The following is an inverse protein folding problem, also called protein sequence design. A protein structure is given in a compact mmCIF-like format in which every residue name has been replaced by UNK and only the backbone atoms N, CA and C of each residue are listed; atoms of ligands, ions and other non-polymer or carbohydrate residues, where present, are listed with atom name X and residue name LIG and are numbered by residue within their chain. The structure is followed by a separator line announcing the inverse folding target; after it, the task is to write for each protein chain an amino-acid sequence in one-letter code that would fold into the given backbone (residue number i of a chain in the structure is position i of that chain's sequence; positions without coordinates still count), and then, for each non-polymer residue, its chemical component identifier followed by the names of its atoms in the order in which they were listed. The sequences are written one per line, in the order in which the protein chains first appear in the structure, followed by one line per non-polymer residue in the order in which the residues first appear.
data_IF_408107712864
#
_entry.id   IF_408107712864
#
_cell.length_a   1.000
_cell.length_b   1.000
_cell.length_c   1.000
_cell.angle_alpha   90.00
_cell.angle_beta   90.00
_cell.angle_gamma   90.00
#
_symmetry.space_group_name_H-M   'P 1'
#
loop_
_entity.id
_entity.type
_entity.pdbx_description
1 polymer ?
#
# COMPACT_ATOMS: atom_id res chain seq x y z
N UNK A 1 -18.73 1.25 12.90
CA UNK A 1 -17.15 1.51 12.30
C UNK A 1 -16.69 2.29 12.40
N UNK A 2 -15.50 2.47 13.00
CA UNK A 2 -14.40 3.82 12.79
C UNK A 2 -14.07 4.22 11.47
N UNK A 3 -14.15 5.59 11.19
CA UNK A 3 -14.13 5.97 10.20
C UNK A 3 -12.59 5.28 9.07
N UNK A 4 -12.24 4.55 7.98
CA UNK A 4 -11.45 4.51 7.24
C UNK A 4 -10.66 5.33 7.42
N UNK A 5 -10.94 6.79 7.27
CA UNK A 5 -9.57 7.96 7.59
C UNK A 5 -9.46 8.10 8.71
N UNK A 6 -10.20 8.22 10.28
CA UNK A 6 -9.99 8.08 11.64
C UNK A 6 -8.72 7.09 11.58
N UNK A 7 -9.04 5.70 11.02
CA UNK A 7 -7.70 5.04 11.19
C UNK A 7 -6.56 5.36 10.44
N UNK A 8 -6.91 5.60 9.32
CA UNK A 8 -5.61 6.52 8.62
C UNK A 8 -4.57 7.29 8.85
N UNK A 9 -5.68 8.61 9.68
CA UNK A 9 -4.64 9.83 10.63
C UNK A 9 -4.31 8.68 11.99
N UNK A 10 -4.73 7.88 12.53
CA UNK A 10 -4.57 7.28 13.88
C UNK A 10 -3.17 6.81 13.76
N UNK A 11 -3.08 6.43 12.17
CA UNK A 11 -1.83 5.60 11.99
C UNK A 11 -0.97 6.31 11.67
N UNK A 12 -0.81 7.59 10.85
CA UNK A 12 0.12 8.53 10.40
C UNK A 12 0.54 9.31 11.86
N UNK A 13 -0.46 9.49 12.60
CA UNK A 13 -0.24 9.96 14.15
C UNK A 13 0.29 9.41 15.49
N UNK A 14 0.69 8.00 15.15
CA UNK A 14 0.52 7.03 15.88
C UNK A 14 2.52 7.16 16.28
N UNK A 15 2.70 7.44 17.53
CA UNK A 15 4.25 7.24 18.28
C UNK A 15 4.56 5.33 18.03
N UNK A 16 3.76 5.09 17.18
CA UNK A 16 4.53 3.18 17.30
C UNK A 16 5.89 3.45 16.71
N UNK A 17 6.63 2.18 16.54
CA UNK A 17 7.77 2.03 15.50
C UNK A 17 7.15 2.18 14.32
N UNK A 18 7.99 2.34 13.25
CA UNK A 18 7.72 2.41 11.62
C UNK A 18 7.33 0.81 11.16
N UNK A 19 7.93 -0.15 11.71
CA UNK A 19 7.53 -1.41 11.55
C UNK A 19 5.98 -1.45 11.90
N UNK A 20 5.65 -1.15 13.51
CA UNK A 20 4.31 -1.26 13.43
C UNK A 20 3.16 -0.56 12.46
N UNK A 21 3.47 0.77 12.23
CA UNK A 21 3.11 1.73 11.04
C UNK A 21 2.76 0.58 10.27
N UNK A 22 3.63 0.54 9.71
CA UNK A 22 3.48 -0.26 8.24
C UNK A 22 2.94 -1.75 8.19
N UNK A 23 3.03 -2.43 8.95
CA UNK A 23 1.93 -3.41 8.88
C UNK A 23 0.98 -3.19 9.42
N UNK A 24 0.53 -2.18 10.24
CA UNK A 24 -0.84 -1.96 10.60
C UNK A 24 -1.46 -1.09 9.04
N UNK A 25 -0.74 -0.26 8.16
CA UNK A 25 -1.24 0.09 7.02
C UNK A 25 -1.27 -1.14 6.37
N UNK A 26 -0.25 -2.19 6.10
CA UNK A 26 -0.57 -2.93 5.03
C UNK A 26 -1.76 -3.68 4.89
N UNK A 27 -2.26 -3.99 6.57
CA UNK A 27 -3.97 -4.27 6.69
C UNK A 27 -4.56 -3.86 6.50
N UNK A 28 -4.80 -2.29 6.40
CA UNK A 28 -5.71 -1.07 6.16
C UNK A 28 -5.49 -1.42 4.65
N UNK A 29 -4.34 -1.71 3.70
CA UNK A 29 -4.85 -1.25 2.67
C UNK A 29 -5.50 -2.28 1.84
N UNK A 30 -5.15 -3.52 2.42
CA UNK A 30 -5.86 -4.91 2.53
C UNK A 30 -7.23 -5.24 2.17
N UNK A 31 -7.71 -4.38 3.60
CA UNK A 31 -9.36 -4.27 3.37
C UNK A 31 -9.66 -3.11 2.67
N UNK A 32 -9.04 -1.88 1.80
CA UNK A 32 -9.37 -0.84 1.36
C UNK A 32 -9.41 -1.51 -0.17
N UNK A 33 -8.51 -2.53 -0.52
CA UNK A 33 -8.61 -3.00 -1.44
C UNK A 33 -9.90 -3.81 -1.88
N UNK A 34 -9.60 -4.63 -1.42
CA UNK A 34 -10.99 -5.39 -1.08
C UNK A 34 -12.49 -4.92 -1.20
N UNK A 35 -12.71 -3.85 -0.55
CA UNK A 35 -13.81 -3.02 -0.44
C UNK A 35 -13.69 -2.46 -1.82
N UNK A 36 -12.95 -1.92 -2.53
CA UNK A 36 -12.80 -0.72 -3.26
C UNK A 36 -12.89 -1.80 -4.76
N UNK A 37 -12.30 -3.00 -4.66
CA UNK A 37 -13.14 -4.19 -5.99
C UNK A 37 -14.35 -4.39 -5.72
N UNK A 38 -14.55 -5.17 -4.31
CA UNK A 38 -16.73 -5.35 -4.16
C UNK A 38 -17.48 -3.75 -4.37
N UNK A 39 -17.05 -2.86 -4.21
CA UNK A 39 -17.55 -1.75 -4.73
C UNK A 39 -17.83 -0.99 -5.97
N UNK A 40 -16.85 -1.00 -6.91
CA UNK A 40 -16.59 -0.82 -8.14
C UNK A 40 -17.64 -2.14 -8.86
N UNK A 41 -17.53 -3.09 -8.62
CA UNK A 41 -18.27 -3.88 -9.29
C UNK A 41 -20.05 -3.98 -8.83
N UNK A 42 -20.27 -3.14 -7.32
CA UNK A 42 -21.73 -3.22 -7.25
C UNK A 42 -22.33 -2.03 -8.20
N UNK A 43 -21.23 -0.80 -8.47
CA UNK A 43 -21.92 0.40 -8.84
C UNK A 43 -21.43 0.31 -10.50
N UNK A 44 -20.61 -0.85 -10.95
CA UNK A 44 -21.06 -1.23 -12.39
C UNK A 44 -21.81 -1.90 -12.68
N UNK A 45 -22.57 -2.51 -11.55
CA UNK A 45 -24.01 -3.35 -12.15
C UNK A 45 -24.79 -2.77 -11.68
N UNK A 46 -24.90 -1.10 -10.48
CA UNK A 46 -26.12 -0.68 -10.51
C UNK A 46 -26.02 0.26 -11.97
N UNK A 47 -24.91 0.50 -12.50
CA UNK A 47 -24.48 1.47 -13.77
C UNK A 47 -25.26 0.45 -14.84
N UNK A 48 -24.96 -0.35 -15.05
CA UNK A 48 -25.72 -0.92 -16.31
C UNK A 48 -27.16 -1.53 -15.92
N UNK A 49 -27.84 -1.62 -14.68
CA UNK A 49 -29.14 -1.93 -14.73
C UNK A 49 -30.09 -0.96 -14.48
N UNK A 50 -29.38 0.42 -14.61
CA UNK A 50 -29.33 2.01 -14.80
C UNK A 50 -29.77 2.18 -16.05
N UNK A 51 -28.51 2.06 -17.14
CA UNK A 51 -28.74 2.09 -18.33
C UNK A 51 -29.71 1.50 -18.73
N UNK A 52 -30.02 -0.10 -18.65
CA UNK A 52 -30.34 -0.65 -19.24
C UNK A 52 -32.32 -0.39 -18.95
N UNK A 53 -32.46 -0.19 -17.78
CA UNK A 53 -33.49 0.47 -17.49
C UNK A 53 -34.62 1.80 -18.15
N UNK A 54 -33.45 2.56 -18.67
CA UNK A 54 -33.79 3.59 -18.72
C UNK A 54 -33.76 3.40 -20.51
N UNK A 55 -32.99 2.81 -21.02
CA UNK A 55 -33.23 2.18 -22.34
C UNK A 55 -34.52 1.69 -22.66
N UNK A 56 -34.91 1.43 -21.68
CA UNK A 56 -36.25 -0.16 -21.88
C UNK A 56 -37.24 1.49 -21.99
N UNK A 57 -37.43 2.55 -21.17
CA UNK A 57 -38.85 3.26 -21.66
C UNK A 57 -38.91 3.99 -22.92
N UNK A 58 -38.13 4.46 -23.91
CA UNK A 58 -38.61 4.78 -25.18
C UNK A 58 -39.18 3.72 -25.86
N UNK A 59 -38.83 2.37 -25.93
CA UNK A 59 -38.84 1.00 -26.56
C UNK A 59 -40.72 1.32 -25.63
N UNK A 60 -40.86 1.12 -24.74
CA UNK A 60 -42.02 0.87 -23.74
C UNK A 60 -43.31 2.54 -24.12
N UNK A 61 -42.41 3.22 -24.98
CA UNK A 61 -43.29 4.31 -24.90
C UNK A 61 -43.32 4.30 -26.80
N UNK A 62 -42.47 3.11 -27.51
CA UNK A 62 -42.57 3.58 -28.89
C UNK A 62 -44.06 2.17 -29.23
N UNK A 63 -44.22 1.38 -28.39
CA UNK A 63 -44.73 0.51 -28.33
C UNK A 63 -46.26 0.68 -27.65
N UNK A 64 -46.69 1.55 -27.30
CA UNK A 64 -47.75 2.20 -26.41
C UNK A 64 -48.24 1.26 -25.52
N UNK A 65 -47.31 0.83 -24.55
CA UNK A 65 -47.82 -0.22 -23.58
C UNK A 65 -47.71 0.87 -22.40
N UNK A 66 -47.03 2.15 -22.61
CA UNK A 66 -47.29 3.15 -21.75
C UNK A 66 -46.69 4.46 -22.47
N UNK A 67 -47.85 5.65 -22.14
CA UNK A 67 -47.60 6.81 -22.71
C UNK A 67 -45.96 7.97 -21.89
N UNK A 68 -46.05 8.64 -22.46
CA UNK A 68 -44.67 9.81 -22.12
C UNK A 68 -44.82 10.35 -20.87
N UNK A 69 -46.61 10.99 -21.00
CA UNK A 69 -47.43 11.56 -19.82
C UNK A 69 -46.96 11.00 -18.71
N UNK A 70 -47.56 9.47 -18.71
CA UNK A 70 -47.64 8.53 -17.37
C UNK A 70 -46.14 8.15 -16.95
N UNK A 71 -45.19 8.30 -17.94
CA UNK A 71 -43.48 7.96 -17.42
C UNK A 71 -43.26 9.20 -16.84
N UNK A 72 -43.38 10.82 -17.24
CA UNK A 72 -43.55 11.71 -16.70
C UNK A 72 -43.94 12.32 -15.40
N UNK A 73 -44.78 11.35 -15.22
CA UNK A 73 -45.79 11.64 -13.98
C UNK A 73 -45.28 10.34 -12.32
N UNK A 74 -44.44 9.38 -13.17
CA UNK A 74 -44.15 8.08 -12.56
C UNK A 74 -42.41 8.49 -11.88
N UNK A 75 -41.80 8.92 -12.83
CA UNK A 75 -40.64 9.79 -12.96
C UNK A 75 -40.23 10.99 -11.87
N UNK A 76 -40.85 11.90 -12.00
CA UNK A 76 -41.57 13.04 -11.14
C UNK A 76 -41.99 12.51 -9.98
N UNK A 77 -42.52 12.03 -9.39
CA UNK A 77 -43.24 10.93 -8.08
C UNK A 77 -42.27 11.09 -7.27
N UNK A 78 -42.09 11.40 -6.14
CA UNK A 78 -41.01 11.62 -5.01
C UNK A 78 -40.68 10.24 -4.43
N UNK A 79 -39.73 9.27 -4.64
CA UNK A 79 -39.53 8.65 -4.39
C UNK A 79 -38.85 8.61 -3.05
N UNK A 80 -38.72 8.00 -1.89
CA UNK A 80 -38.35 7.75 -0.76
C UNK A 80 -37.16 6.65 -0.70
N UNK A 81 -35.93 6.97 0.24
CA UNK A 81 -35.15 5.77 0.52
C UNK A 81 -35.63 4.82 1.72
N UNK A 82 -35.13 3.96 2.53
CA UNK A 82 -35.52 3.03 3.30
C UNK A 82 -35.60 3.88 4.73
N UNK A 83 -35.37 5.23 4.93
CA UNK A 83 -34.86 5.59 5.73
C UNK A 83 -36.05 6.94 5.77
N UNK A 84 -36.72 7.01 4.59
CA UNK A 84 -37.54 8.33 3.96
C UNK A 84 -37.34 9.73 3.57
N UNK A 85 -36.22 9.22 3.54
CA UNK A 85 -35.65 10.62 2.54
C UNK A 85 -35.59 10.55 0.84
N UNK A 86 -36.08 11.80 0.30
CA UNK A 86 -36.08 11.68 -0.94
C UNK A 86 -34.65 11.44 -1.36
N UNK A 87 -35.12 10.20 -2.49
CA UNK A 87 -34.28 9.38 -3.70
C UNK A 87 -34.37 10.52 -4.76
N UNK A 88 -33.03 10.62 -5.01
CA UNK A 88 -33.45 11.03 -6.26
C UNK A 88 -33.31 9.86 -7.42
N UNK A 89 -34.80 10.01 -8.47
CA UNK A 89 -34.77 8.98 -9.46
C UNK A 89 -34.22 9.30 -10.68
N UNK A 90 -33.41 10.65 -11.08
CA UNK A 90 -32.71 11.16 -12.32
C UNK A 90 -31.54 10.49 -12.72
N UNK A 91 -31.26 10.47 -13.79
CA UNK A 91 -30.18 9.39 -14.55
C UNK A 91 -29.26 9.56 -14.28
N UNK A 92 -28.80 10.89 -14.77
CA UNK A 92 -27.97 12.18 -14.61
C UNK A 92 -27.30 12.33 -13.75
N UNK A 93 -27.76 12.42 -12.20
CA UNK A 93 -27.23 12.96 -10.86
C UNK A 93 -26.75 11.28 -10.37
N UNK A 94 -27.76 10.40 -10.76
CA UNK A 94 -27.42 8.86 -10.42
C UNK A 94 -26.18 8.70 -11.25
N UNK A 95 -25.63 8.91 -12.14
CA UNK A 95 -24.59 8.46 -13.13
C UNK A 95 -23.42 9.46 -12.28
N UNK A 96 -23.74 10.77 -11.65
CA UNK A 96 -22.50 11.62 -11.27
C UNK A 96 -22.20 11.23 -10.18
N UNK A 97 -23.05 10.48 -8.90
CA UNK A 97 -23.50 10.39 -7.86
C UNK A 97 -22.21 8.97 -7.49
N UNK A 98 -22.63 8.34 -9.02
CA UNK A 98 -21.87 6.76 -8.69
C UNK A 98 -20.36 7.24 -9.45
N UNK A 99 -20.10 7.95 -10.45
CA UNK A 99 -18.98 8.67 -10.80
C UNK A 99 -17.85 8.92 -9.54
N UNK A 100 -18.61 10.16 -8.59
CA UNK A 100 -18.53 10.36 -7.80
C UNK A 100 -18.07 9.55 -6.54
N UNK A 101 -18.46 8.62 -6.26
CA UNK A 101 -18.16 7.56 -5.42
C UNK A 101 -17.30 6.50 -5.60
N UNK A 102 -16.37 6.45 -7.07
CA UNK A 102 -15.88 5.37 -7.44
C UNK A 102 -14.34 6.17 -7.55
N UNK A 103 -14.25 7.61 -7.59
CA UNK A 103 -13.24 8.37 -7.75
C UNK A 103 -13.31 9.03 -6.30
N UNK A 104 -14.05 8.80 -5.60
CA UNK A 104 -13.16 8.90 -3.95
C UNK A 104 -12.82 8.01 -3.08
N UNK A 105 -13.25 6.38 -4.00
CA UNK A 105 -12.51 5.45 -3.78
C UNK A 105 -11.29 4.97 -4.27
N UNK A 106 -11.03 5.74 -5.52
CA UNK A 106 -9.74 6.00 -5.82
C UNK A 106 -8.93 7.01 -5.24
N UNK A 107 -8.71 8.19 -5.33
CA UNK A 107 -8.51 9.28 -3.73
C UNK A 107 -8.00 8.48 -2.69
N UNK A 108 -8.61 8.03 -2.50
CA UNK A 108 -8.47 6.89 -0.57
C UNK A 108 -7.41 5.96 -1.07
N UNK A 109 -7.19 5.31 -2.35
CA UNK A 109 -6.14 4.29 -2.40
C UNK A 109 -5.05 5.07 -2.62
N UNK A 110 -4.84 6.16 -3.59
CA UNK A 110 -3.71 6.52 -3.52
C UNK A 110 -2.97 7.37 -2.47
N UNK A 111 -3.65 7.76 -1.55
CA UNK A 111 -3.62 8.09 0.08
C UNK A 111 -2.65 7.25 0.89
N UNK A 112 -3.14 5.81 0.31
CA UNK A 112 -2.65 4.79 1.08
C UNK A 112 -1.22 4.40 0.77
N UNK A 113 -1.20 4.96 -0.62
CA UNK A 113 -0.02 4.20 -1.59
C UNK A 113 1.05 4.91 -1.57
N UNK A 114 0.64 6.57 -1.04
CA UNK A 114 1.47 7.61 -0.14
C UNK A 114 1.99 7.62 0.46
N UNK A 115 1.42 7.25 1.60
CA UNK A 115 1.94 6.84 3.07
C UNK A 115 2.49 5.71 2.93
N UNK A 116 2.72 4.44 2.17
CA UNK A 116 3.65 3.94 1.89
C UNK A 116 4.98 3.92 1.93
N UNK A 117 5.17 4.66 0.51
CA UNK A 117 5.82 5.40 -0.03
C UNK A 117 6.97 6.31 1.73
N UNK A 118 6.11 7.18 2.23
CA UNK A 118 6.81 8.07 3.50
C UNK A 118 7.33 6.40 4.20
N UNK A 119 6.70 5.73 4.33
CA UNK A 119 7.06 5.15 5.52
C UNK A 119 8.65 4.14 4.79
N UNK A 120 8.60 3.58 3.96
CA UNK A 120 9.90 2.98 3.04
C UNK A 120 10.94 3.93 3.54
N UNK A 121 10.44 5.49 2.71
CA UNK A 121 11.23 6.61 3.48
C UNK A 121 12.07 6.95 4.52
N UNK A 122 11.03 6.67 5.36
CA UNK A 122 11.41 6.57 6.77
C UNK A 122 12.37 5.41 7.06
N UNK A 123 12.13 4.00 6.65
CA UNK A 123 13.31 3.10 7.35
C UNK A 123 14.36 3.21 6.55
N UNK A 124 14.38 3.00 5.01
CA UNK A 124 15.48 3.90 4.73
C UNK A 124 16.95 4.94 5.55
N UNK A 125 15.94 6.24 5.89
CA UNK A 125 16.63 7.23 6.80
C UNK A 125 17.25 6.77 8.09
N UNK A 126 16.45 5.86 8.41
CA UNK A 126 16.26 4.92 9.81
C UNK A 126 17.92 4.20 9.67
N UNK A 127 18.22 3.33 8.91
CA UNK A 127 18.96 2.27 8.70
C UNK A 127 20.33 2.93 8.01
N UNK A 128 20.54 3.84 7.18
CA UNK A 128 20.96 4.98 7.36
C UNK A 128 21.82 5.67 8.27
N UNK A 129 20.99 6.41 9.41
CA UNK A 129 21.25 6.83 10.56
C UNK A 129 22.04 5.74 11.56
N UNK A 130 21.52 4.31 11.38
CA UNK A 130 21.90 3.50 12.07
C UNK A 130 22.93 3.09 11.62
N UNK A 131 23.63 2.99 10.34
CA UNK A 131 24.84 2.81 9.59
C UNK A 131 25.75 3.29 9.99
N UNK A 132 25.54 4.90 10.00
CA UNK A 132 26.25 5.92 10.12
C UNK A 132 26.90 6.07 11.84
N UNK A 133 25.81 5.45 12.13
CA UNK A 133 26.19 5.26 13.90
C UNK A 133 27.62 4.17 14.30
N UNK A 134 26.95 3.16 13.38
CA UNK A 134 28.02 2.13 13.86
C UNK A 134 29.42 2.38 12.99
N UNK A 135 29.36 2.86 12.22
CA UNK A 135 30.81 2.84 11.46
C UNK A 135 31.29 4.58 12.54
N UNK A 136 30.78 5.32 12.69
CA UNK A 136 31.09 6.21 14.19
C UNK A 136 31.88 5.75 15.39
N UNK A 137 31.05 4.27 15.68
CA UNK A 137 31.80 3.55 17.15
C UNK A 137 32.54 2.49 16.86
N UNK A 138 32.84 2.30 15.45
CA UNK A 138 33.59 1.13 15.05
C UNK A 138 35.00 1.93 14.86
N UNK A 139 35.15 3.54 14.31
CA UNK A 139 36.07 4.26 14.43
C UNK A 139 36.54 4.71 15.74
N UNK A 140 35.80 4.93 16.66
CA UNK A 140 35.97 5.42 17.99
C UNK A 140 36.85 4.48 18.31
N UNK A 141 36.61 3.34 18.26
CA UNK A 141 37.09 1.61 18.93
C UNK A 141 38.45 1.74 18.17
N UNK A 142 38.31 1.59 16.83
CA UNK A 142 39.83 1.92 16.17
C UNK A 142 40.67 3.20 16.73
N UNK A 143 40.11 4.28 16.99
CA UNK A 143 40.92 5.12 17.56
C UNK A 143 41.56 4.88 18.77
N UNK A 144 40.54 4.20 20.18
CA UNK A 144 40.66 4.05 21.50
C UNK A 144 41.85 2.97 21.23
N UNK A 145 41.63 1.88 19.82
CA UNK A 145 42.87 0.86 20.37
C UNK A 145 43.86 1.01 19.62
N UNK A 146 44.37 2.22 18.85
CA UNK A 146 45.55 2.75 18.42
C UNK A 146 46.14 3.31 19.45
N UNK A 147 45.30 4.39 20.33
CA UNK A 147 46.24 5.19 21.30
C UNK A 147 46.57 4.27 22.61
N UNK A 148 45.84 3.11 22.41
CA UNK A 148 46.05 2.29 23.93
C UNK A 148 47.42 1.48 23.14
N UNK A 149 47.66 1.28 22.20
CA UNK A 149 49.23 0.71 20.98
C UNK A 149 50.13 1.93 20.69
N UNK A 150 49.39 2.65 21.02
CA UNK A 150 50.66 3.81 20.84
C UNK A 150 51.84 4.35 22.68
N UNK A 151 50.19 3.89 23.78
CA UNK A 151 51.32 4.90 25.27
C UNK A 151 51.88 3.37 25.11
N UNK A 152 51.34 2.40 25.17
CA UNK A 152 52.37 1.34 25.15
C UNK A 152 53.92 1.41 24.62
N UNK A 153 53.90 1.58 23.85
CA UNK A 153 55.42 1.99 23.28
C UNK A 153 56.35 3.16 23.69
N UNK A 154 55.63 4.03 24.35
CA UNK A 154 55.86 5.41 25.22
C UNK A 154 56.52 4.90 26.08
N UNK A 155 55.85 4.13 27.38
CA UNK A 155 56.05 3.86 28.63
C UNK A 155 57.53 2.62 28.72
N UNK A 156 58.13 2.65 27.62
CA UNK A 156 59.07 1.54 27.17
C UNK A 156 60.82 2.51 27.42
N UNK A 157 60.72 3.23 27.80
CA UNK A 157 61.97 3.87 28.19
C UNK A 157 62.45 4.03 29.08
N UNK A 158 62.43 4.08 30.44
CA UNK A 158 62.67 3.68 32.04
C UNK A 158 63.53 2.19 31.70
N UNK A 159 65.08 1.84 31.92
CA UNK A 159 64.81 0.41 32.08
C UNK A 159 64.75 -0.36 32.98
N UNK A 160 63.89 -1.36 32.45
CA UNK A 160 63.56 -1.99 33.14
C UNK A 160 64.02 -3.58 33.18
N UNK A 161 64.25 -4.34 33.94
CA UNK A 161 64.61 -6.02 33.47
C UNK A 161 63.94 -6.99 32.60
N UNK A 162 64.67 -7.26 31.73
CA UNK A 162 64.00 -8.28 30.50
C UNK A 162 63.00 -8.77 30.96
N UNK A 163 62.86 -9.38 32.08
CA UNK A 163 62.07 -10.52 33.06
C UNK A 163 60.91 -9.85 33.42
N UNK A 164 60.95 -8.36 33.83
CA UNK A 164 59.86 -7.75 34.17
C UNK A 164 58.66 -7.25 32.88
N UNK A 165 59.17 -6.51 31.60
CA UNK A 165 58.59 -6.61 30.34
C UNK A 165 57.81 -7.54 30.16
N UNK A 166 58.56 -8.92 30.26
CA UNK A 166 57.96 -10.09 30.21
C UNK A 166 56.59 -10.44 30.20
N UNK A 167 56.73 -10.03 31.60
CA UNK A 167 55.33 -10.58 32.63
C UNK A 167 54.36 -9.29 32.26
N UNK A 168 54.86 -7.94 32.53
CA UNK A 168 53.97 -7.12 32.14
C UNK A 168 53.15 -6.80 30.65
N UNK A 169 53.77 -7.54 29.83
CA UNK A 169 53.29 -7.66 28.44
C UNK A 169 52.49 -9.33 28.40
N UNK A 170 52.87 -10.31 29.43
CA UNK A 170 51.55 -11.38 29.26
C UNK A 170 50.56 -10.73 30.19
N UNK A 171 50.82 -9.97 31.21
CA UNK A 171 49.55 -9.40 31.97
C UNK A 171 48.48 -8.15 30.68
N UNK A 172 49.16 -7.66 30.49
CA UNK A 172 48.71 -6.91 29.54
C UNK A 172 48.12 -8.05 28.24
N UNK A 173 48.62 -8.85 27.87
CA UNK A 173 47.45 -9.38 26.86
C UNK A 173 46.65 -10.26 27.41
N UNK A 174 46.36 -10.20 28.57
CA UNK A 174 45.30 -11.60 29.49
C UNK A 174 44.25 -10.19 29.38
N UNK A 175 44.34 -8.95 30.38
CA UNK A 175 43.82 -8.13 30.52
C UNK A 175 43.20 -7.83 28.75
N UNK A 176 43.76 -7.38 27.96
CA UNK A 176 43.50 -7.21 26.61
C UNK A 176 42.59 -8.82 25.78
N UNK A 177 42.85 -9.47 26.16
CA UNK A 177 42.26 -10.98 25.67
C UNK A 177 40.91 -10.91 26.68
N UNK A 178 40.75 -10.25 28.28
CA UNK A 178 39.78 -10.33 28.88
C UNK A 178 38.58 -9.71 28.74
N UNK A 179 39.08 -8.26 27.89
CA UNK A 179 38.25 -7.05 27.42
C UNK A 179 37.49 -7.48 25.91
N UNK A 180 37.93 -8.05 25.18
CA UNK A 180 37.65 -8.54 24.06
C UNK A 180 36.91 -9.56 23.70
N UNK A 181 37.21 -11.06 25.63
CA UNK A 181 36.00 -11.79 25.73
C UNK A 181 34.76 -10.78 25.79
N UNK A 182 34.84 -9.71 26.93
CA UNK A 182 33.94 -9.34 27.32
C UNK A 182 32.62 -8.56 26.52
N UNK A 183 33.64 -8.06 25.40
CA UNK A 183 33.36 -7.02 24.31
C UNK A 183 31.91 -8.30 23.41
N UNK A 184 32.44 -9.45 23.29
CA UNK A 184 32.12 -10.15 22.45
C UNK A 184 31.15 -10.69 23.10
N UNK A 185 30.65 -11.03 24.23
CA UNK A 185 29.86 -11.49 25.06
C UNK A 185 28.97 -10.41 25.06
N UNK A 186 28.88 -9.27 24.82
CA UNK A 186 28.34 -7.91 24.85
C UNK A 186 27.81 -7.45 23.45
N UNK A 187 28.39 -7.51 22.81
CA UNK A 187 27.68 -7.76 20.47
C UNK A 187 27.08 -9.28 21.08
N UNK A 188 27.26 -10.19 21.55
CA UNK A 188 26.64 -11.23 21.02
C UNK A 188 25.04 -11.71 21.65
N UNK A 189 25.25 -10.37 23.35
CA UNK A 189 23.99 -10.26 23.67
C UNK A 189 23.26 -9.35 23.43
N UNK A 190 23.71 -8.32 22.37
CA UNK A 190 23.01 -7.35 22.31
C UNK A 190 22.11 -7.89 20.24
N UNK A 191 23.13 -8.91 19.85
CA UNK A 191 22.63 -9.32 18.82
C UNK A 191 20.99 -10.58 19.21
N UNK A 192 21.24 -11.55 20.28
CA UNK A 192 20.59 -12.84 20.47
C UNK A 192 19.09 -11.27 21.48
N UNK A 193 19.03 -10.20 21.65
CA UNK A 193 18.62 -9.06 22.01
C UNK A 193 17.49 -8.85 20.60
N UNK A 194 18.75 -8.28 19.56
CA UNK A 194 17.73 -7.87 18.29
C UNK A 194 17.00 -9.41 17.80
N UNK A 195 17.31 -10.51 17.75
CA UNK A 195 17.12 -11.64 17.27
C UNK A 195 16.05 -11.77 17.99
N UNK A 196 15.80 -11.76 19.46
CA UNK A 196 14.59 -12.22 20.68
C UNK A 196 13.43 -10.67 20.26
N UNK A 197 13.75 -10.05 19.84
CA UNK A 197 13.11 -8.93 19.57
C UNK A 197 12.57 -9.10 18.22
N UNK A 198 13.17 -10.01 16.80
CA UNK A 198 12.35 -10.38 16.06
C UNK A 198 11.34 -11.30 15.72
N UNK A 199 12.15 -11.87 16.55
CA UNK A 199 11.17 -13.64 17.12
C UNK A 199 9.85 -13.63 17.49
N UNK A 200 9.86 -12.47 18.87
CA UNK A 200 8.50 -12.01 19.57
C UNK A 200 7.53 -11.29 18.59
N UNK A 201 7.94 -10.73 17.22
CA UNK A 201 6.93 -10.33 16.67
C UNK A 201 6.71 -11.48 15.60
N UNK A 202 6.52 -12.13 15.64
CA UNK A 202 6.50 -13.65 14.89
C UNK A 202 5.34 -14.75 15.37
N UNK A 203 6.03 -14.62 16.93
CA UNK A 203 4.83 -15.75 17.64
C UNK A 203 3.36 -15.01 17.91
N UNK A 204 3.12 -13.91 17.69
CA UNK A 204 1.64 -13.72 18.11
C UNK A 204 0.28 -13.92 17.60
N UNK A 205 0.40 -14.39 16.12
CA UNK A 205 -0.44 -14.87 15.35
C UNK A 205 -0.71 -16.27 14.95
N UNK A 206 -0.69 -17.40 16.07
CA UNK A 206 -1.05 -18.39 15.89
C UNK A 206 -1.29 -18.88 17.01
N UNK A 207 -2.04 -18.52 17.97
CA UNK A 207 -2.94 -19.37 19.10
C UNK A 207 -4.19 -18.56 19.41
N UNK A 208 -5.03 -18.54 19.09
CA UNK A 208 -6.09 -18.79 19.73
C UNK A 208 -7.56 -18.16 18.78
N UNK A 209 -7.55 -19.18 18.34
CA UNK A 209 -9.49 -19.63 18.05
C UNK A 209 -9.74 -21.11 17.65
N UNK A 210 -9.55 -21.78 18.37
CA UNK A 210 -10.05 -23.43 18.67
C UNK A 210 -10.83 -23.73 19.91
N UNK A 211 -11.46 -23.47 19.86
CA UNK A 211 -12.48 -24.42 20.94
C UNK A 211 -14.08 -23.91 21.25
N UNK A 212 -14.96 -25.06 20.12
CA UNK A 212 -16.16 -24.79 20.24
C UNK A 212 -16.92 -25.59 18.97
N UNK A 213 -17.39 -26.55 18.34
CA UNK A 213 -18.06 -27.17 19.56
C UNK A 213 -18.37 -28.89 18.21
N UNK A 214 -17.87 -30.10 19.01
CA UNK A 214 -18.58 -31.26 18.46
C UNK A 214 -19.93 -31.37 18.25
N UNK A 215 -20.34 -31.53 17.08
CA UNK A 215 -21.68 -32.49 16.30
C UNK A 215 -21.93 -32.80 15.35
N UNK A 216 -22.39 -34.50 15.40
CA UNK A 216 -23.28 -35.10 14.68
C UNK A 216 -22.56 -35.55 13.28
N UNK A 217 -22.02 -36.80 13.36
CA UNK A 217 -23.04 -38.29 12.81
C UNK A 217 -22.76 -38.07 11.36
N UNK A 218 -21.70 -38.96 10.94
CA UNK A 218 -21.79 -39.82 9.60
C UNK A 218 -22.99 -41.47 9.90
N UNK A 219 -23.46 -41.84 8.84
CA UNK A 219 -22.81 -42.73 8.60
C UNK A 219 -23.83 -43.08 7.11
N UNK A 220 -22.60 -44.27 6.31
CA UNK A 220 -23.12 -44.97 5.19
C UNK A 220 -22.73 -44.92 3.89
N UNK A 221 -21.43 -44.85 3.28
CA UNK A 221 -20.90 -46.33 2.49
C UNK A 221 -21.87 -46.75 1.36
N UNK A 222 -21.27 -46.63 0.33
CA UNK A 222 -21.57 -47.59 -0.75
C UNK A 222 -22.73 -47.03 -1.70
N UNK A 223 -22.48 -46.40 -2.97
CA UNK A 223 -22.60 -47.69 -4.38
C UNK A 223 -21.69 -46.96 -5.72
N UNK A 224 -21.25 -48.28 -6.40
CA UNK A 224 -20.18 -47.78 -7.49
C UNK A 224 -21.74 -47.74 -8.89
N UNK A 225 -20.91 -47.31 -9.81
CA UNK A 225 -21.77 -47.14 -11.29
C UNK A 225 -20.72 -46.66 -12.07
N UNK A 226 -19.88 -46.58 -12.93
CA UNK A 226 -19.74 -47.05 -14.16
C UNK A 226 -20.78 -46.23 -15.29
N UNK A 227 -20.17 -45.37 -15.73
CA UNK A 227 -20.63 -44.08 -16.74
C UNK A 227 -19.49 -44.37 -17.50
N UNK A 228 -19.19 -45.02 -18.80
CA UNK A 228 -18.76 -44.73 -19.30
C UNK A 228 -19.43 -44.11 -20.40
N UNK A 229 -18.68 -42.75 -20.85
CA UNK A 229 -19.26 -41.43 -21.92
C UNK A 229 -18.48 -41.35 -22.77
N UNK A 230 -18.34 -42.04 -23.99
CA UNK A 230 -18.30 -41.14 -25.48
C UNK A 230 -17.44 -40.46 -25.48
N UNK A 231 -16.73 -40.80 -26.04
CA UNK A 231 -15.81 -38.95 -26.98
C UNK A 231 -15.95 -39.14 -28.38
N UNK A 232 -16.88 -38.42 -28.51
CA UNK A 232 -17.18 -38.46 -30.06
C UNK A 232 -16.08 -37.32 -30.94
N UNK A 233 -15.08 -37.86 -31.55
CA UNK A 233 -14.74 -37.25 -32.44
C UNK A 233 -15.30 -36.18 -33.43
N UNK A 234 -15.23 -34.78 -32.96
CA UNK A 234 -15.46 -33.65 -33.90
C UNK A 234 -14.08 -33.14 -35.00
N UNK A 235 -14.30 -33.71 -35.80
CA UNK A 235 -13.27 -32.96 -36.92
C UNK A 235 -13.85 -32.20 -37.65
N UNK A 236 -13.36 -31.14 -37.26
CA UNK A 236 -13.96 -29.82 -38.18
C UNK A 236 -12.77 -29.21 -39.12
N UNK A 237 -13.45 -29.09 -40.58
CA UNK A 237 -12.69 -28.39 -41.63
C UNK A 237 -11.82 -27.73 -41.24
N UNK A 238 -10.38 -27.71 -41.30
CA UNK A 238 -9.78 -26.18 -41.46
C UNK A 238 -9.63 -25.89 -42.96
N UNK A 239 -10.44 -24.94 -43.16
CA UNK A 239 -10.40 -23.69 -44.58
C UNK A 239 -8.72 -23.81 -45.24
N UNK A 240 -8.03 -24.02 -46.19
CA UNK A 240 -7.33 -23.44 -46.86
C UNK A 240 -6.96 -22.06 -47.12
N UNK A 241 -6.65 -21.43 -45.96
CA UNK A 241 -5.81 -19.68 -46.43
C UNK A 241 -5.32 -19.66 -47.93
N UNK A 242 -5.30 -18.55 -48.68
CA UNK A 242 -5.04 -18.77 -50.24
C UNK A 242 -3.36 -18.04 -49.72
N UNK A 243 -2.44 -18.98 -49.66
CA UNK A 243 -0.90 -18.55 -49.99
C UNK A 243 -1.06 -16.81 -51.09
N UNK A 244 -1.08 -15.81 -50.64
CA UNK A 244 -0.50 -14.67 -51.15
C UNK A 244 0.99 -14.61 -51.31
N UNK A 245 1.27 -14.92 -52.70
CA UNK A 245 2.89 -14.25 -52.70
C UNK A 245 3.03 -13.13 -52.71
N UNK A 246 3.83 -12.49 -52.34
CA UNK A 246 4.23 -11.20 -52.53
C UNK A 246 5.78 -11.02 -52.15
N UNK A 247 6.69 -11.31 -53.42
CA UNK A 247 8.04 -10.41 -53.31
C UNK A 247 8.19 -8.74 -53.23
N UNK A 248 9.18 -8.31 -52.30
CA UNK A 248 9.75 -7.00 -52.42
C UNK A 248 10.04 -6.78 -51.06
N UNK A 249 11.38 -5.94 -50.85
CA UNK A 249 12.23 -5.06 -50.37
C UNK A 249 11.60 -4.39 -49.46
N UNK A 250 12.05 -4.41 -48.48
CA UNK A 250 12.53 -3.64 -46.67
C UNK A 250 13.34 -3.46 -46.16
N UNK A 251 14.33 -4.16 -46.09
CA UNK A 251 15.74 -3.37 -45.39
C UNK A 251 15.95 -2.34 -45.28
N UNK A 252 14.81 -1.61 -45.01
CA UNK A 252 15.36 0.13 -44.43
C UNK A 252 14.78 0.48 -43.20
N UNK A 253 13.78 -0.93 -42.55
CA UNK A 253 13.42 -0.81 -40.96
C UNK A 253 14.04 -1.19 -39.95
N UNK A 254 15.54 -1.43 -40.08
CA UNK A 254 15.91 -2.18 -38.96
C UNK A 254 17.23 -1.47 -38.51
N UNK A 255 17.61 0.08 -39.36
CA UNK A 255 17.77 1.14 -38.79
C UNK A 255 17.48 2.20 -37.81
N UNK A 256 16.09 2.36 -38.13
CA UNK A 256 15.53 3.12 -36.98
C UNK A 256 15.27 2.69 -35.57
N UNK A 257 15.28 1.25 -35.65
CA UNK A 257 14.92 1.12 -33.88
C UNK A 257 16.29 1.11 -33.17
N UNK A 258 17.41 1.13 -33.74
CA UNK A 258 18.68 1.30 -32.86
C UNK A 258 18.64 3.08 -33.09
N UNK A 259 18.26 3.58 -33.51
CA UNK A 259 18.50 5.16 -33.41
C UNK A 259 17.05 5.91 -31.91
N UNK A 260 16.28 4.75 -32.29
CA UNK A 260 15.16 5.10 -30.91
C UNK A 260 15.88 4.61 -29.23
N UNK A 261 16.46 3.55 -29.32
CA UNK A 261 17.13 2.81 -28.24
C UNK A 261 18.03 3.84 -27.52
N UNK A 262 18.90 4.30 -28.46
CA UNK A 262 19.91 5.32 -28.21
C UNK A 262 19.43 6.67 -27.69
N UNK A 263 18.08 7.61 -27.85
CA UNK A 263 17.77 8.25 -27.80
C UNK A 263 16.95 7.92 -25.81
N UNK A 264 16.61 7.12 -25.39
CA UNK A 264 16.13 6.67 -24.49
C UNK A 264 17.27 6.30 -23.31
N UNK A 265 19.00 6.38 -23.33
CA UNK A 265 19.15 6.40 -23.06
C UNK A 265 20.44 7.63 -22.20
N UNK A 266 20.10 8.39 -23.53
CA UNK A 266 20.66 9.98 -23.21
C UNK A 266 19.61 10.55 -22.54
N UNK A 267 18.46 10.46 -22.80
CA UNK A 267 17.38 11.19 -21.64
C UNK A 267 17.36 10.69 -20.11
N UNK A 268 17.92 9.95 -20.20
CA UNK A 268 18.32 9.26 -18.42
C UNK A 268 19.46 9.64 -18.15
N UNK A 269 20.36 9.88 -18.67
CA UNK A 269 21.53 10.58 -18.44
C UNK A 269 21.27 12.14 -18.48
N UNK A 270 20.24 12.54 -19.02
CA UNK A 270 20.18 14.41 -18.87
C UNK A 270 19.26 14.36 -17.48
N UNK A 271 18.35 12.89 -17.32
CA UNK A 271 17.66 13.00 -16.06
C UNK A 271 18.26 13.12 -14.84
N UNK A 272 19.50 12.27 -14.79
CA UNK A 272 20.27 12.41 -13.84
C UNK A 272 21.50 14.02 -13.43
N UNK A 273 21.76 14.49 -14.26
CA UNK A 273 22.13 16.05 -14.21
C UNK A 273 21.32 17.13 -13.35
N UNK A 274 20.08 16.43 -13.55
CA UNK A 274 18.65 17.50 -13.34
C UNK A 274 18.78 17.94 -11.92
N UNK A 275 18.91 16.42 -11.54
CA UNK A 275 18.97 16.73 -9.64
C UNK A 275 20.16 16.71 -9.16
N UNK A 276 21.22 17.56 -9.61
CA UNK A 276 22.36 18.04 -8.99
C UNK A 276 22.02 19.14 -9.27
N UNK A 277 21.15 19.74 -9.83
CA UNK A 277 20.95 21.58 -10.03
C UNK A 277 19.83 22.07 -9.41
N UNK A 278 19.27 20.93 -8.50
CA UNK A 278 18.08 21.62 -7.46
C UNK A 278 18.35 21.67 -6.33
N UNK A 279 19.16 22.38 -5.73
CA UNK A 279 20.06 22.71 -4.39
C UNK A 279 19.55 23.87 -4.21
N UNK A 280 19.19 25.09 -5.23
CA UNK A 280 18.84 26.37 -4.86
C UNK A 280 17.84 26.53 -5.76
N UNK A 281 16.22 26.71 -5.61
CA UNK A 281 15.28 27.19 -5.92
C UNK A 281 13.86 27.60 -4.78
N UNK A 282 13.83 28.17 -4.34
CA UNK A 282 13.70 29.33 -3.18
C UNK A 282 12.25 28.66 -3.02
N UNK A 283 10.93 28.49 -2.41
CA UNK A 283 9.73 27.88 -1.97
C UNK A 283 8.67 28.79 -2.76
N UNK A 284 8.81 28.85 -4.24
CA UNK A 284 7.34 29.62 -4.97
C UNK A 284 6.24 29.15 -4.60
N UNK A 285 5.61 29.85 -3.46
CA UNK A 285 4.18 29.75 -3.43
C UNK A 285 3.23 30.09 -4.14
N UNK A 286 2.22 28.65 -3.95
CA UNK A 286 1.24 28.71 -5.86
C UNK A 286 0.69 30.55 -5.71
N UNK A 287 1.46 31.52 -6.31
CA UNK A 287 0.19 32.55 -6.24
C UNK A 287 -0.94 32.65 -7.25
N UNK A 288 -1.07 31.69 -7.58
CA UNK A 288 -2.92 31.57 -8.09
C UNK A 288 -4.17 31.72 -7.26
N UNK A 289 -4.43 32.98 -7.31
CA UNK A 289 -5.51 33.06 -6.38
C UNK A 289 -6.61 32.49 -6.32
N UNK A 290 -7.09 31.79 -7.90
CA UNK A 290 -7.66 30.95 -8.37
C UNK A 290 -7.74 29.55 -7.89
N UNK A 291 -6.79 28.72 -7.68
CA UNK A 291 -6.42 27.97 -6.96
C UNK A 291 -7.01 27.46 -5.81
N UNK A 292 -6.11 28.94 -5.22
CA UNK A 292 -6.90 29.06 -3.60
C UNK A 292 -7.85 29.11 -3.48
N UNK A 293 -8.85 29.71 -3.97
CA UNK A 293 -10.26 30.06 -4.33
C UNK A 293 -10.92 28.52 -4.05
N UNK A 294 -10.90 27.60 -5.31
CA UNK A 294 -11.03 26.11 -5.66
C UNK A 294 -10.95 25.19 -4.47
N UNK A 295 -9.50 25.56 -3.75
CA UNK A 295 -9.08 24.60 -2.81
C UNK A 295 -10.27 25.32 -1.48
N UNK A 296 -10.13 26.33 -1.33
CA UNK A 296 -10.88 26.98 -0.35
C UNK A 296 -12.75 26.38 -0.34
N UNK A 297 -13.00 26.72 -1.59
CA UNK A 297 -14.29 26.24 -1.86
C UNK A 297 -14.47 24.46 -1.87
N UNK A 298 -13.59 23.91 -1.84
CA UNK A 298 -13.66 22.43 -1.34
C UNK A 298 -13.47 22.20 -0.46
N UNK A 299 -12.54 22.45 0.42
CA UNK A 299 -12.41 22.87 1.81
C UNK A 299 -13.73 23.06 2.72
N UNK A 300 -14.56 24.04 2.31
CA UNK A 300 -15.83 24.28 2.65
C UNK A 300 -16.86 23.43 2.64
N UNK A 301 -17.28 22.76 1.51
CA UNK A 301 -18.05 21.85 0.79
C UNK A 301 -17.52 20.53 1.84
N UNK A 302 -16.10 20.28 2.34
CA UNK A 302 -15.78 19.06 2.74
C UNK A 302 -15.87 19.38 3.82
N UNK A 303 -16.26 20.29 4.75
CA UNK A 303 -16.73 20.97 6.03
C UNK A 303 -18.23 20.32 6.37
N UNK A 304 -18.94 20.79 5.32
CA UNK A 304 -20.35 21.06 4.92
C UNK A 304 -20.40 19.69 5.13
N UNK A 305 -20.09 18.58 4.54
CA UNK A 305 -20.26 17.01 4.65
C UNK A 305 -19.82 16.31 5.75
N UNK A 306 -18.56 16.83 6.27
CA UNK A 306 -18.74 16.12 7.55
C UNK A 306 -19.77 16.69 8.26
N UNK A 307 -19.65 17.36 8.47
CA UNK A 307 -21.03 17.98 9.47
C UNK A 307 -22.32 17.18 9.20
N UNK A 308 -22.79 17.21 8.29
CA UNK A 308 -23.89 16.05 7.73
C UNK A 308 -24.30 14.82 7.77
N UNK A 309 -22.48 14.17 7.92
CA UNK A 309 -22.15 12.41 8.06
C UNK A 309 -22.08 13.17 9.84
N UNK A 310 -21.70 13.85 10.59
CA UNK A 310 -21.60 13.71 12.24
C UNK A 310 -22.93 14.07 12.66
N UNK A 311 -23.63 15.04 11.81
CA UNK A 311 -25.58 14.56 11.94
C UNK A 311 -25.57 13.34 11.94
N UNK A 312 -25.83 12.52 10.97
CA UNK A 312 -26.48 11.19 10.65
C UNK A 312 -25.69 10.36 11.56
N UNK A 313 -24.81 10.68 12.19
CA UNK A 313 -24.09 9.65 12.95
C UNK A 313 -24.96 9.99 14.86
N UNK A 314 -24.85 10.89 15.09
CA UNK A 314 -25.46 11.65 16.55
C UNK A 314 -26.87 10.71 16.28
N UNK A 315 -27.41 11.09 15.00
CA UNK A 315 -28.99 10.61 14.84
C UNK A 315 -29.37 8.95 15.00
N UNK A 316 -28.15 8.25 14.30
CA UNK A 316 -28.36 6.50 14.57
C UNK A 316 -27.74 6.60 16.09
N UNK A 317 -26.87 7.05 16.50
CA UNK A 317 -26.31 6.29 18.35
C UNK A 317 -27.50 6.42 19.20
N UNK A 318 -28.97 7.75 18.99
CA UNK A 318 -29.74 8.47 19.78
C UNK A 318 -30.96 7.30 19.90
N UNK A 319 -31.19 6.32 18.65
CA UNK A 319 -32.22 5.66 18.13
C UNK A 319 -31.88 4.37 18.71
N UNK A 320 -30.75 4.09 18.94
CA UNK A 320 -29.93 2.79 19.33
C UNK A 320 -30.24 2.57 20.94
N UNK A 321 -30.42 3.13 21.20
CA UNK A 321 -30.35 3.22 23.14
C UNK A 321 -31.55 3.63 23.65
N UNK A 322 -32.90 3.40 23.15
CA UNK A 322 -34.14 3.41 23.67
C UNK A 322 -35.21 2.09 22.68
N UNK A 323 -34.69 1.30 23.66
CA UNK A 323 -35.18 -0.20 23.76
C UNK A 323 -34.89 -0.81 25.43
#
# INVERSE_FOLDING_TARGET
MNNLRDRLKAVRTSNKGWQERLTQLESTQLEVEAIRDKLHVEFALIRSDLRTLYAVIPLLIATDAISKRQWDELINRPQYDDVGKPATVNQGKLELIISDQIDLLEETRLSILEMRQEFLEEERREMQRFQTLVLASLKNLHNTVEKGFANVNQDSHETVSPKNSKLTIQQEIATLSAESAHLAEGIKAAIDNAIAKLSRTESYDITSAASTESSTQNPSQEHSREGEGIIEEMHEERDEIPRLVGDDDSDEESEQMEEEEGNIIRDNEQFVEGFDAMEEEDEEEPEDEEALRLAAQRAQRRRQIENEIHTLYLYSTKTSGGI
#
